data_IF_066722332898
#
_entry.id   IF_066722332898
#
_cell.length_a   1.000
_cell.length_b   1.000
_cell.length_c   1.000
_cell.angle_alpha   90.00
_cell.angle_beta   90.00
_cell.angle_gamma   90.00
#
_symmetry.space_group_name_H-M   'P 1'
#
loop_
_entity.id
_entity.type
_entity.pdbx_description
1 polymer ?
#
# COMPACT_ATOMS: atom_id res chain seq x y z
N UNK A 1 15.10 12.13 -10.02
CA UNK A 1 15.60 10.72 -9.52
C UNK A 1 14.15 9.86 -9.50
N UNK A 2 14.52 8.34 -9.59
CA UNK A 2 13.37 7.78 -9.69
C UNK A 2 13.60 6.20 -8.57
N UNK A 3 13.31 5.74 -7.62
CA UNK A 3 12.95 4.73 -7.01
C UNK A 3 12.01 3.85 -6.83
N UNK A 4 12.54 2.37 -6.56
CA UNK A 4 11.36 1.20 -6.76
C UNK A 4 11.54 0.24 -6.15
N UNK A 5 10.31 -0.26 -5.29
CA UNK A 5 10.37 -1.91 -5.17
C UNK A 5 9.43 -2.26 -5.82
N UNK A 6 9.47 -3.89 -5.78
CA UNK A 6 8.17 -4.60 -6.07
C UNK A 6 7.94 -5.90 -5.22
N UNK A 7 7.36 -6.79 -4.92
CA UNK A 7 6.78 -8.02 -4.65
C UNK A 7 6.23 -8.88 -5.63
N UNK A 8 6.69 -10.02 -5.95
CA UNK A 8 5.54 -10.88 -6.64
C UNK A 8 5.40 -12.35 -5.95
N UNK A 9 5.59 -12.36 -4.50
CA UNK A 9 5.31 -13.14 -4.01
C UNK A 9 4.02 -13.30 -3.06
N UNK A 10 2.99 -13.88 -2.79
CA UNK A 10 2.03 -13.95 -1.87
C UNK A 10 1.88 -14.01 -0.91
N UNK A 11 0.96 -12.28 -0.66
CA UNK A 11 0.84 -11.50 0.66
C UNK A 11 -0.42 -12.13 1.32
N UNK A 12 -0.33 -12.40 2.10
CA UNK A 12 -1.89 -11.94 3.14
C UNK A 12 -2.00 -11.41 4.50
N UNK A 13 -3.04 -10.68 4.93
CA UNK A 13 -2.93 -9.72 6.26
C UNK A 13 -4.79 -9.93 6.40
N UNK A 14 -4.80 -10.35 8.12
CA UNK A 14 -6.42 -10.12 8.68
C UNK A 14 -5.91 -8.74 9.34
N UNK A 15 -5.15 -8.29 9.67
CA UNK A 15 -4.87 -7.04 10.31
C UNK A 15 -6.28 -6.19 10.51
N UNK A 16 -6.09 -6.07 11.33
CA UNK A 16 -7.52 -4.38 11.48
C UNK A 16 -7.03 -3.29 11.65
N UNK A 17 -5.75 -3.14 11.90
CA UNK A 17 -4.69 -2.29 11.69
C UNK A 17 -3.79 -1.92 10.74
N UNK A 18 -3.26 -0.93 10.19
CA UNK A 18 -2.35 -0.62 8.95
C UNK A 18 -0.82 -1.09 9.87
N UNK A 19 -0.42 -2.18 8.86
CA UNK A 19 0.62 -2.86 9.03
C UNK A 19 1.33 -3.05 7.73
N UNK A 20 2.72 -3.62 7.88
CA UNK A 20 3.91 -3.56 6.72
C UNK A 20 3.11 -4.25 5.83
N UNK A 21 3.74 -3.96 4.28
CA UNK A 21 3.64 -4.91 3.67
C UNK A 21 5.31 -5.62 3.09
N UNK A 22 5.28 -6.74 3.26
CA UNK A 22 6.86 -7.52 2.85
C UNK A 22 6.85 -7.06 1.56
N UNK A 23 8.17 -6.03 1.57
CA UNK A 23 8.92 -6.02 0.38
C UNK A 23 8.90 -4.87 0.01
N UNK A 24 8.37 -4.15 0.14
CA UNK A 24 7.72 -2.75 -0.54
C UNK A 24 7.88 -1.78 0.65
N UNK A 25 9.16 -1.87 0.68
CA UNK A 25 9.79 -0.09 1.35
C UNK A 25 11.09 0.24 0.21
N UNK A 26 11.33 1.66 0.89
CA UNK A 26 12.46 2.47 -0.26
C UNK A 26 12.67 3.48 1.20
N UNK A 27 13.94 3.16 0.71
CA UNK A 27 14.62 4.62 1.20
C UNK A 27 15.15 5.79 0.26
N UNK A 28 14.53 7.07 0.67
CA UNK A 28 15.11 8.43 -0.05
C UNK A 28 16.11 9.08 0.46
N UNK A 29 16.73 9.16 -0.38
CA UNK A 29 18.30 9.95 0.15
C UNK A 29 17.75 11.51 0.88
N UNK A 30 18.84 12.04 1.31
CA UNK A 30 18.31 13.49 1.89
C UNK A 30 19.20 14.35 0.80
N UNK A 31 18.91 15.49 1.00
CA UNK A 31 19.30 16.27 -0.57
C UNK A 31 18.46 16.52 -1.59
N UNK A 32 17.87 15.53 -1.83
CA UNK A 32 17.37 15.09 -3.62
C UNK A 32 15.97 16.40 -3.94
N UNK A 33 15.63 16.65 -3.22
CA UNK A 33 14.41 17.72 -3.70
C UNK A 33 13.58 18.13 -2.53
N UNK A 34 12.07 18.94 -2.72
CA UNK A 34 11.54 19.45 -1.50
C UNK A 34 10.65 18.31 -1.52
N UNK A 35 9.71 17.47 -2.27
CA UNK A 35 9.20 16.62 -2.29
C UNK A 35 8.96 15.57 -3.07
N UNK A 36 8.53 14.50 -2.84
CA UNK A 36 8.75 12.93 -3.41
C UNK A 36 7.16 12.62 -3.82
N UNK A 37 7.04 11.98 -5.15
CA UNK A 37 5.97 11.60 -5.61
C UNK A 37 6.14 10.23 -5.32
N UNK A 38 4.59 9.82 -4.58
CA UNK A 38 5.13 7.84 -4.04
C UNK A 38 3.89 7.77 -4.62
N UNK A 39 4.09 6.52 -5.34
CA UNK A 39 3.04 5.84 -6.01
C UNK A 39 3.02 4.29 -5.41
N UNK A 40 1.87 3.53 -4.65
CA UNK A 40 1.89 2.62 -4.43
C UNK A 40 0.76 1.99 -5.67
N UNK A 41 1.13 0.73 -6.26
CA UNK A 41 0.35 0.31 -6.73
C UNK A 41 0.15 -1.34 -6.99
N UNK A 42 -1.57 -1.33 -6.60
CA UNK A 42 -1.81 -2.80 -6.20
C UNK A 42 -2.39 -3.54 -7.36
N UNK A 43 -2.07 -4.04 -8.42
CA UNK A 43 -2.87 -4.15 -9.58
C UNK A 43 -4.05 -5.43 -9.32
N UNK A 44 -3.88 -5.94 -8.94
CA UNK A 44 -4.48 -7.46 -8.24
C UNK A 44 -5.01 -7.59 -7.03
N UNK A 45 -5.41 -6.95 -6.43
CA UNK A 45 -5.85 -7.41 -5.24
C UNK A 45 -7.36 -7.91 -4.87
N UNK A 46 -7.42 -8.77 -3.91
CA UNK A 46 -8.77 -9.04 -3.65
C UNK A 46 -8.96 -9.52 -1.66
N UNK A 47 -10.49 -9.05 -1.73
CA UNK A 47 -10.36 -9.61 -0.15
C UNK A 47 -11.39 -10.25 0.02
N UNK A 48 -11.35 -11.59 1.19
CA UNK A 48 -12.10 -12.26 1.29
C UNK A 48 -13.07 -12.57 2.86
N UNK A 49 -13.99 -12.29 3.08
CA UNK A 49 -14.74 -12.00 4.27
C UNK A 49 -16.13 -12.58 4.41
N UNK A 50 -17.12 -12.25 5.55
CA UNK A 50 -18.38 -12.17 5.27
C UNK A 50 -19.01 -10.96 5.65
N UNK A 51 -18.83 -9.83 5.68
CA UNK A 51 -19.67 -8.42 5.95
C UNK A 51 -18.73 -7.23 5.23
N UNK A 52 -19.06 -7.22 3.54
CA UNK A 52 -18.63 -6.37 2.70
C UNK A 52 -17.23 -6.28 2.62
N UNK A 53 -16.45 -7.65 2.16
CA UNK A 53 -15.20 -7.26 2.37
C UNK A 53 -14.30 -6.41 1.47
N UNK A 54 -13.10 -5.96 1.95
CA UNK A 54 -12.01 -5.23 1.49
C UNK A 54 -10.84 -4.69 2.16
N UNK A 55 -9.75 -3.84 1.31
CA UNK A 55 -8.91 -3.65 1.74
C UNK A 55 -8.24 -2.19 1.80
N UNK A 56 -7.58 -1.86 2.88
CA UNK A 56 -6.96 -0.54 2.77
C UNK A 56 -5.50 -0.15 2.72
N UNK A 57 -5.00 0.49 1.93
CA UNK A 57 -3.66 0.74 1.74
C UNK A 57 -3.09 2.32 1.61
N UNK A 58 -1.94 1.98 2.49
CA UNK A 58 -1.17 3.39 2.83
C UNK A 58 0.12 3.39 2.45
N UNK A 59 0.70 4.54 3.10
CA UNK A 59 2.25 4.36 3.21
C UNK A 59 2.60 4.72 4.78
N UNK A 60 3.91 4.63 5.20
CA UNK A 60 4.53 4.92 6.46
C UNK A 60 5.62 5.89 5.81
N UNK A 61 6.68 6.93 6.84
CA UNK A 61 6.86 7.58 6.38
C UNK A 61 8.21 7.26 7.70
N UNK A 62 9.02 7.17 7.67
CA UNK A 62 9.78 6.62 9.24
C UNK A 62 8.94 6.49 10.49
N UNK A 63 8.13 5.02 9.76
CA UNK A 63 7.06 4.59 10.76
C UNK A 63 5.71 5.43 10.74
N UNK A 64 5.98 6.72 10.58
CA UNK A 64 4.44 7.46 11.12
C UNK A 64 3.89 7.73 9.75
N UNK A 65 2.66 6.61 9.90
CA UNK A 65 1.71 6.94 8.84
C UNK A 65 0.93 8.00 8.00
N UNK A 66 0.82 7.89 6.74
CA UNK A 66 0.30 8.73 6.46
C UNK A 66 -1.10 9.08 6.23
N UNK A 67 -1.89 9.88 6.53
CA UNK A 67 -3.30 10.12 7.02
C UNK A 67 -4.02 10.01 5.31
N UNK A 68 -3.20 9.56 3.78
CA UNK A 68 -3.79 9.69 2.95
C UNK A 68 -3.70 7.93 2.53
N UNK A 69 -4.65 7.27 2.18
CA UNK A 69 -5.09 5.88 1.83
C UNK A 69 -5.43 6.05 1.02
N UNK A 70 -5.57 4.77 -0.15
CA UNK A 70 -6.01 4.54 -1.38
C UNK A 70 -7.19 2.81 -0.76
N UNK A 71 -8.28 2.75 -0.68
CA UNK A 71 -9.51 1.45 -0.23
C UNK A 71 -10.05 1.01 -1.07
N UNK A 72 -10.48 -0.02 -1.40
CA UNK A 72 -11.85 -0.88 -1.81
C UNK A 72 -12.38 -1.67 -1.24
N UNK A 73 -13.39 -2.06 -1.07
CA UNK A 73 -14.64 -2.82 -1.06
C UNK A 73 -15.86 -3.95 -1.92
N UNK A 74 -16.02 -4.53 -1.71
CA UNK A 74 -16.79 -5.24 -2.67
C UNK A 74 -18.46 -4.26 -2.19
N UNK A 75 -19.34 -4.68 -3.20
CA UNK A 75 -20.89 -3.85 -2.71
C UNK A 75 -21.69 -5.14 -2.19
N UNK A 76 -21.36 -5.86 -1.54
CA UNK A 76 -22.12 -7.07 -0.83
C UNK A 76 -21.01 -7.92 -0.68
N UNK A 77 -21.27 -8.96 -0.01
CA UNK A 77 -20.50 -10.28 0.63
C UNK A 77 -20.54 -11.63 -1.04
N UNK A 78 -19.65 -11.11 -1.72
CA UNK A 78 -19.73 -11.59 -3.59
C UNK A 78 -19.61 -13.13 -3.10
N UNK A 79 -20.28 -14.02 -4.26
CA UNK A 79 -20.12 -15.17 -4.52
C UNK A 79 -18.76 -15.99 -5.18
N UNK A 80 -18.20 -14.77 -5.47
CA UNK A 80 -16.70 -14.82 -5.85
C UNK A 80 -15.90 -13.75 -5.52
N UNK A 81 -14.70 -13.78 -5.20
CA UNK A 81 -13.84 -12.55 -4.74
C UNK A 81 -12.80 -11.98 -5.94
N UNK A 82 -13.37 -11.42 -6.61
CA UNK A 82 -13.11 -10.77 -7.75
C UNK A 82 -11.74 -9.89 -7.35
N UNK A 83 -10.72 -9.51 -8.36
CA UNK A 83 -9.72 -8.41 -8.40
C UNK A 83 -9.93 -6.71 -8.38
N UNK A 84 -9.56 -6.23 -7.31
CA UNK A 84 -10.08 -4.89 -7.46
C UNK A 84 -8.54 -3.50 -7.60
N UNK A 85 -8.22 -3.89 -9.07
CA UNK A 85 -6.74 -2.72 -9.15
C UNK A 85 -6.86 -1.85 -7.84
N UNK A 86 -6.00 -1.24 -7.11
CA UNK A 86 -6.22 -0.52 -6.44
C UNK A 86 -4.89 0.53 -6.48
N UNK A 87 -4.78 2.03 -6.42
CA UNK A 87 -3.28 2.58 -6.86
C UNK A 87 -3.34 3.70 -5.90
N UNK A 88 -2.68 4.02 -5.04
CA UNK A 88 -2.92 5.00 -4.05
C UNK A 88 -1.19 6.12 -4.91
N UNK A 89 -1.84 7.57 -5.02
CA UNK A 89 -0.55 8.40 -5.12
C UNK A 89 -0.54 9.80 -4.21
N UNK A 90 0.59 9.83 -3.40
CA UNK A 90 0.71 10.75 -2.41
C UNK A 90 2.01 11.47 -2.19
N UNK A 91 2.28 12.93 -2.40
CA UNK A 91 3.15 13.85 -2.21
C UNK A 91 3.48 13.59 -1.06
N UNK A 92 5.23 13.60 -0.34
CA UNK A 92 5.46 13.47 1.16
C UNK A 92 6.45 14.43 1.04
N UNK A 93 6.75 15.67 1.59
CA UNK A 93 7.87 16.36 1.90
C UNK A 93 8.87 15.58 2.85
N UNK A 94 9.81 16.55 1.61
CA UNK A 94 11.23 15.52 1.81
C UNK A 94 12.05 16.55 2.90
N UNK A 95 12.52 15.63 4.06
CA UNK A 95 13.52 16.35 4.80
C UNK A 95 14.92 16.59 4.53
N UNK A 96 15.85 17.31 5.64
CA UNK A 96 16.95 17.22 5.85
C UNK A 96 17.48 15.88 6.31
N UNK A 97 17.16 14.79 5.58
CA UNK A 97 17.31 13.74 6.27
C UNK A 97 17.12 12.67 5.46
N UNK A 98 17.53 10.92 5.21
CA UNK A 98 16.86 9.81 4.82
C UNK A 98 15.64 9.65 5.09
N UNK A 99 14.70 9.41 4.11
CA UNK A 99 13.60 8.94 5.10
C UNK A 99 12.86 7.67 4.02
N UNK A 100 12.54 6.77 4.97
CA UNK A 100 11.97 5.29 4.80
C UNK A 100 10.70 5.04 4.63
N UNK A 101 10.18 5.04 3.10
CA UNK A 101 8.93 4.93 2.54
C UNK A 101 8.29 3.13 2.79
N UNK A 102 7.31 3.55 3.38
CA UNK A 102 7.06 1.32 3.24
C UNK A 102 5.32 1.56 2.97
N UNK A 103 5.45 1.12 2.16
CA UNK A 103 3.74 0.34 1.71
C UNK A 103 3.13 0.05 2.75
N UNK A 104 1.78 0.13 3.41
CA UNK A 104 1.26 -0.76 4.64
C UNK A 104 0.32 -0.59 4.28
N UNK A 105 -0.86 -1.97 5.00
CA UNK A 105 -2.23 -2.47 4.45
C UNK A 105 -3.30 -3.04 5.55
N UNK A 106 -4.53 -3.13 5.49
CA UNK A 106 -5.62 -3.52 6.48
C UNK A 106 -6.82 -4.09 5.95
N UNK A 107 -7.03 -5.17 6.50
CA UNK A 107 -8.09 -5.55 6.04
C UNK A 107 -9.84 -4.64 6.34
N UNK A 108 -10.38 -4.45 5.75
CA UNK A 108 -11.87 -3.59 6.31
C UNK A 108 -12.85 -5.03 6.90
N UNK A 109 -13.09 -4.46 7.80
CA UNK A 109 -14.26 -5.35 8.51
C UNK A 109 -13.79 -7.19 9.12
N UNK A 110 -12.73 -7.23 9.21
CA UNK A 110 -12.06 -8.32 9.29
C UNK A 110 -11.97 -9.00 8.31
N UNK A 111 -11.71 -8.34 7.08
CA UNK A 111 -11.30 -8.83 5.59
C UNK A 111 -10.13 -9.75 5.44
N UNK A 112 -9.74 -10.73 4.97
CA UNK A 112 -8.55 -10.83 4.53
C UNK A 112 -8.32 -10.07 3.36
N UNK A 113 -7.38 -9.68 3.23
CA UNK A 113 -6.53 -9.29 2.05
C UNK A 113 -5.43 -9.86 1.62
N UNK A 114 -5.46 -9.79 0.49
CA UNK A 114 -4.73 -11.03 -0.41
C UNK A 114 -4.08 -10.06 -2.04
N UNK A 115 -2.93 -10.56 -1.85
CA UNK A 115 -1.80 -10.34 -3.26
C UNK A 115 -0.70 -11.23 -3.57
N UNK A 116 -1.64 -12.21 -5.10
CA UNK A 116 -0.61 -12.95 -4.93
C UNK A 116 -0.33 -12.75 -6.75
N UNK A 117 0.04 -11.60 -6.59
CA UNK A 117 0.46 -11.35 -8.56
C UNK A 117 1.36 -10.07 -7.84
N UNK A 118 2.14 -9.69 -9.29
CA UNK A 118 3.37 -7.94 -8.81
C UNK A 118 2.44 -7.12 -8.15
N UNK A 119 2.99 -6.46 -6.90
CA UNK A 119 2.92 -5.32 -6.71
C UNK A 119 4.10 -3.93 -6.45
N UNK A 120 3.88 -2.67 -6.85
CA UNK A 120 4.96 -2.22 -6.32
C UNK A 120 4.84 -0.62 -5.98
N UNK A 121 5.94 -0.42 -4.76
CA UNK A 121 6.05 1.15 -4.67
C UNK A 121 7.50 2.02 -5.45
N UNK A 122 6.84 3.17 -5.77
CA UNK A 122 7.85 3.81 -6.63
C UNK A 122 8.06 5.18 -5.90
N UNK A 123 8.93 5.93 -6.47
CA UNK A 123 8.82 6.99 -5.61
C UNK A 123 9.37 7.96 -6.67
N UNK A 124 9.18 9.37 -7.48
CA UNK A 124 9.93 10.08 -7.98
C UNK A 124 9.75 11.46 -6.93
N UNK A 125 11.20 12.15 -7.14
CA UNK A 125 12.06 13.02 -6.57
C UNK A 125 12.99 14.30 -7.50
#
# INVERSE_FOLDING_TARGET
MALYAQTSGTLSTTSATLTPMQGLSLTIPEGVGTTAIITLNVPNPYATGNDIPGGVFGVTVNGTVSPVVASFTYNETPSSFGRIPTTLVVGIPLANAAQTVQAVWAGVRGSNVIIDSPASLSAVF
#
